data_IF_910408214146
#
_entry.id   IF_910408214146
#
_cell.length_a   1.000
_cell.length_b   1.000
_cell.length_c   1.000
_cell.angle_alpha   90.00
_cell.angle_beta   90.00
_cell.angle_gamma   90.00
#
_symmetry.space_group_name_H-M   'P 1'
#
loop_
_entity.id
_entity.type
_entity.pdbx_description
1 polymer ?
#
# COMPACT_ATOMS: atom_id res chain seq x y z
N UNK A 1 -24.73 56.50 -26.79
CA UNK A 1 -23.51 55.31 -27.35
C UNK A 1 -23.09 53.86 -26.00
N UNK A 2 -23.15 54.56 -24.70
CA UNK A 2 -22.97 52.91 -23.65
C UNK A 2 -24.35 51.99 -23.96
N UNK A 3 -25.91 52.37 -24.32
CA UNK A 3 -26.70 51.52 -23.75
C UNK A 3 -26.44 50.37 -25.52
N UNK A 4 -26.19 51.23 -26.51
CA UNK A 4 -26.30 50.37 -27.53
C UNK A 4 -24.51 49.01 -27.62
N UNK A 5 -24.20 49.48 -27.18
CA UNK A 5 -22.37 48.40 -26.78
C UNK A 5 -23.35 47.71 -25.51
N UNK A 6 -23.76 47.83 -24.34
CA UNK A 6 -24.78 46.85 -23.94
C UNK A 6 -25.27 46.12 -24.53
N UNK A 7 -26.20 46.35 -24.66
CA UNK A 7 -27.45 45.85 -25.48
C UNK A 7 -26.48 44.94 -26.93
N UNK A 8 -25.43 44.98 -27.07
CA UNK A 8 -25.16 44.08 -28.62
C UNK A 8 -24.11 43.33 -27.85
N UNK A 9 -23.57 43.53 -26.14
CA UNK A 9 -22.34 42.99 -25.29
C UNK A 9 -23.85 41.78 -25.60
N UNK A 10 -24.88 42.16 -24.45
CA UNK A 10 -25.81 40.83 -24.50
C UNK A 10 -26.29 40.15 -25.23
N UNK A 11 -26.51 40.33 -26.73
CA UNK A 11 -26.99 40.10 -27.66
C UNK A 11 -25.77 38.42 -27.94
N UNK A 12 -24.48 39.38 -28.38
CA UNK A 12 -23.41 38.43 -28.68
C UNK A 12 -22.78 37.58 -27.09
N UNK A 13 -23.22 37.24 -26.01
CA UNK A 13 -23.12 36.72 -24.91
C UNK A 13 -24.08 35.59 -25.25
N UNK A 14 -24.96 35.62 -25.76
CA UNK A 14 -26.37 35.16 -25.41
C UNK A 14 -26.47 34.02 -26.99
N UNK A 15 -26.08 34.94 -28.10
CA UNK A 15 -25.18 34.08 -29.09
C UNK A 15 -24.07 32.92 -28.70
N UNK A 16 -23.28 33.56 -28.22
CA UNK A 16 -22.03 32.53 -27.64
C UNK A 16 -23.11 31.39 -26.58
N UNK A 17 -23.69 31.77 -25.78
CA UNK A 17 -24.40 30.71 -25.06
C UNK A 17 -25.34 29.27 -26.03
N UNK A 18 -25.96 30.03 -26.93
CA UNK A 18 -26.38 29.25 -27.90
C UNK A 18 -25.67 28.07 -28.54
N UNK A 19 -24.69 28.65 -29.16
CA UNK A 19 -24.01 28.18 -29.94
C UNK A 19 -22.76 27.06 -28.85
N UNK A 20 -22.25 27.24 -27.46
CA UNK A 20 -21.90 26.40 -26.98
C UNK A 20 -23.23 25.29 -26.53
N UNK A 21 -24.37 25.33 -26.35
CA UNK A 21 -25.61 24.71 -25.51
C UNK A 21 -25.24 24.01 -27.38
N UNK A 22 -25.43 24.17 -28.70
CA UNK A 22 -25.63 23.53 -29.95
C UNK A 22 -24.07 22.80 -30.25
N UNK A 23 -23.27 22.91 -30.01
CA UNK A 23 -21.87 22.17 -30.12
C UNK A 23 -22.32 20.85 -29.24
N UNK A 24 -22.82 21.29 -27.87
CA UNK A 24 -22.90 20.13 -26.86
C UNK A 24 -23.85 19.32 -27.34
N UNK A 25 -24.81 20.04 -27.50
CA UNK A 25 -26.24 19.42 -28.34
C UNK A 25 -26.14 18.32 -29.31
N UNK A 26 -24.87 18.77 -30.40
CA UNK A 26 -24.64 17.85 -31.96
C UNK A 26 -23.69 16.90 -31.55
N UNK A 27 -23.05 16.64 -30.99
CA UNK A 27 -22.12 15.96 -30.43
C UNK A 27 -21.88 15.53 -29.12
N UNK A 28 -22.84 14.75 -28.12
CA UNK A 28 -22.25 14.57 -27.19
C UNK A 28 -22.01 13.30 -27.49
N UNK A 29 -21.45 12.44 -28.17
CA UNK A 29 -20.11 11.95 -28.61
C UNK A 29 -18.69 11.91 -28.07
N UNK A 30 -18.74 13.08 -28.62
CA UNK A 30 -17.48 14.18 -28.43
C UNK A 30 -16.99 14.65 -27.39
N UNK A 31 -18.04 15.15 -26.26
CA UNK A 31 -18.46 15.55 -25.40
C UNK A 31 -17.83 14.17 -24.06
N UNK A 32 -18.60 12.88 -24.43
CA UNK A 32 -17.83 11.41 -23.32
C UNK A 32 -16.75 11.13 -24.35
N UNK A 33 -16.16 11.82 -25.37
CA UNK A 33 -15.25 10.87 -26.13
C UNK A 33 -13.72 11.57 -25.29
N UNK A 34 -14.09 13.31 -24.75
CA UNK A 34 -12.89 13.88 -24.46
C UNK A 34 -13.19 13.33 -22.81
N UNK A 35 -14.22 13.38 -22.36
CA UNK A 35 -13.79 12.74 -21.02
C UNK A 35 -13.55 11.38 -20.72
N UNK A 36 -13.54 10.41 -21.50
CA UNK A 36 -13.10 9.25 -21.26
C UNK A 36 -11.39 9.31 -21.91
N UNK A 37 -11.16 10.15 -22.95
CA UNK A 37 -9.73 10.61 -23.29
C UNK A 37 -8.89 11.25 -22.07
N UNK A 38 -9.34 12.35 -21.19
CA UNK A 38 -8.77 12.66 -19.82
C UNK A 38 -9.00 11.80 -19.31
N UNK A 39 -9.53 11.12 -18.43
CA UNK A 39 -9.81 9.44 -17.56
C UNK A 39 -8.50 8.78 -18.41
N UNK A 40 -8.34 8.42 -19.18
CA UNK A 40 -7.10 7.47 -19.84
C UNK A 40 -5.55 8.04 -19.66
N UNK A 41 -6.05 9.83 -19.83
CA UNK A 41 -4.97 10.45 -19.79
C UNK A 41 -4.42 10.33 -18.13
N UNK A 42 -5.22 10.95 -17.35
CA UNK A 42 -5.19 10.89 -16.00
C UNK A 42 -4.63 9.23 -15.52
N UNK A 43 -5.08 8.40 -16.08
CA UNK A 43 -4.68 6.88 -15.83
C UNK A 43 -3.43 6.66 -16.51
N UNK A 44 -3.02 7.23 -17.34
CA UNK A 44 -1.92 6.84 -17.80
C UNK A 44 -0.72 7.60 -17.51
N UNK A 45 -0.61 9.07 -16.77
CA UNK A 45 0.12 9.54 -16.12
C UNK A 45 0.06 8.77 -14.83
N UNK A 46 -0.83 8.46 -13.87
CA UNK A 46 -0.79 8.28 -12.80
C UNK A 46 -0.27 6.65 -12.97
N UNK A 47 -0.33 6.15 -14.04
CA UNK A 47 0.81 4.59 -14.15
C UNK A 47 2.05 4.75 -14.22
N UNK A 48 2.25 5.80 -15.05
CA UNK A 48 3.82 6.30 -15.20
C UNK A 48 4.27 7.15 -13.91
N UNK A 49 3.75 7.75 -12.72
CA UNK A 49 4.49 7.99 -12.28
C UNK A 49 4.16 6.68 -10.69
N UNK A 50 3.65 6.01 -10.86
CA UNK A 50 3.83 4.74 -10.09
C UNK A 50 5.36 3.62 -10.57
N UNK A 51 4.92 3.81 -12.41
CA UNK A 51 6.05 3.29 -12.50
C UNK A 51 7.66 4.15 -12.20
N UNK A 52 7.48 5.27 -12.06
CA UNK A 52 8.75 6.10 -12.06
C UNK A 52 8.94 5.44 -10.16
N UNK A 53 8.06 5.74 -9.49
CA UNK A 53 8.24 5.31 -8.15
C UNK A 53 8.69 3.81 -7.44
N UNK A 54 7.97 2.99 -8.46
CA UNK A 54 8.84 2.06 -8.00
C UNK A 54 10.46 1.52 -8.10
N UNK A 55 10.63 2.37 -9.75
CA UNK A 55 12.27 2.59 -10.13
C UNK A 55 12.95 2.93 -9.28
N UNK A 56 12.53 4.25 -8.42
CA UNK A 56 13.11 5.08 -7.57
C UNK A 56 13.46 3.86 -6.43
N UNK A 57 12.30 3.04 -5.50
CA UNK A 57 12.12 2.26 -4.40
C UNK A 57 13.37 1.52 -4.47
N UNK A 58 13.38 0.53 -5.74
CA UNK A 58 14.38 -0.19 -6.62
C UNK A 58 16.21 -0.12 -6.85
N UNK A 59 16.21 1.63 -7.44
CA UNK A 59 17.50 1.65 -7.20
C UNK A 59 18.10 2.69 -5.76
N UNK A 60 16.70 2.96 -4.93
CA UNK A 60 17.26 3.16 -3.67
C UNK A 60 18.07 1.90 -2.94
N UNK A 61 17.17 0.80 -2.88
CA UNK A 61 17.58 -0.41 -2.17
C UNK A 61 18.84 -0.72 -2.83
N UNK A 62 19.17 -1.16 -4.11
CA UNK A 62 20.45 -1.15 -4.48
C UNK A 62 21.27 -0.35 -4.28
N UNK A 63 21.18 1.18 -3.71
CA UNK A 63 22.22 2.15 -3.80
C UNK A 63 22.71 1.14 -2.20
N UNK A 64 22.04 1.15 -1.11
CA UNK A 64 22.16 0.61 0.07
C UNK A 64 23.02 -0.61 0.56
N UNK A 65 22.55 -1.87 -0.50
CA UNK A 65 23.09 -3.18 -0.61
C UNK A 65 24.77 -2.94 -0.83
N UNK A 66 25.45 -1.86 -1.58
CA UNK A 66 26.29 -1.09 -2.03
C UNK A 66 27.24 -0.77 -0.99
N UNK A 67 26.58 -0.40 -0.23
CA UNK A 67 27.20 0.11 0.79
C UNK A 67 28.80 -0.45 1.53
N UNK A 68 29.83 0.33 1.65
CA UNK A 68 30.90 -0.51 2.23
C UNK A 68 30.46 -0.31 4.28
N UNK A 69 29.76 -1.03 4.45
CA UNK A 69 28.83 -1.12 6.01
C UNK A 69 29.07 -2.60 6.36
N UNK A 70 29.08 -2.80 7.68
CA UNK A 70 28.61 -4.07 8.40
C UNK A 70 27.35 -4.56 7.43
N UNK A 71 27.42 -5.61 7.15
CA UNK A 71 26.14 -6.90 6.96
C UNK A 71 25.23 -6.24 7.82
N UNK A 72 24.88 -6.35 9.45
CA UNK A 72 24.15 -6.02 10.03
C UNK A 72 23.94 -4.79 9.71
N UNK A 73 24.60 -3.80 9.68
CA UNK A 73 23.94 -2.36 9.21
C UNK A 73 23.27 -1.82 7.85
N UNK A 74 23.65 -2.55 7.06
CA UNK A 74 23.19 -2.64 5.66
C UNK A 74 21.51 -3.45 5.52
N UNK A 75 21.64 -4.32 6.28
CA UNK A 75 19.92 -4.88 6.56
C UNK A 75 19.56 -3.73 7.69
N UNK A 76 19.60 -3.13 8.53
CA UNK A 76 19.21 -2.54 9.14
C UNK A 76 18.30 -1.07 8.67
N UNK A 77 19.15 -0.62 7.44
CA UNK A 77 18.89 0.00 6.24
C UNK A 77 17.88 -0.24 5.21
N UNK A 78 18.15 -1.31 4.84
CA UNK A 78 16.89 -1.95 3.70
C UNK A 78 15.90 -2.12 4.94
N UNK A 79 15.73 -2.50 5.91
CA UNK A 79 14.79 -2.98 6.46
C UNK A 79 13.68 -1.97 6.92
N UNK A 80 14.67 -0.52 6.74
CA UNK A 80 14.02 0.70 7.27
C UNK A 80 13.29 1.24 5.99
N UNK A 81 14.19 1.46 4.97
CA UNK A 81 13.71 1.82 3.62
C UNK A 81 12.34 1.02 3.28
N UNK A 82 12.38 -0.86 3.09
CA UNK A 82 11.35 -1.05 2.85
C UNK A 82 9.73 -0.79 3.51
N UNK A 83 10.36 -0.48 5.19
CA UNK A 83 9.02 -0.18 5.78
C UNK A 83 8.51 1.12 5.51
N UNK A 84 9.58 2.04 5.13
CA UNK A 84 8.87 3.50 4.90
C UNK A 84 7.84 3.09 3.20
N UNK A 85 8.60 2.32 2.90
CA UNK A 85 8.22 2.39 1.04
C UNK A 85 6.73 1.54 1.62
N UNK A 86 6.49 0.73 2.36
CA UNK A 86 5.49 0.04 2.71
C UNK A 86 4.40 1.37 2.87
N UNK A 87 4.94 1.77 3.93
CA UNK A 87 3.82 2.82 4.20
C UNK A 87 3.36 3.92 3.80
N UNK A 88 4.01 4.36 2.56
CA UNK A 88 4.00 4.76 1.73
C UNK A 88 2.65 4.56 0.52
N UNK A 89 2.82 3.41 0.64
CA UNK A 89 2.01 2.90 -0.77
C UNK A 89 0.66 1.81 0.37
N UNK A 90 0.49 2.25 1.73
CA UNK A 90 -0.78 1.86 2.47
C UNK A 90 -0.47 0.02 2.58
N UNK A 91 0.72 -0.57 2.57
CA UNK A 91 1.06 -1.76 2.97
C UNK A 91 1.61 -2.20 4.43
N UNK A 92 -0.13 -2.92 5.29
CA UNK A 92 0.35 -3.33 6.27
C UNK A 92 1.00 -4.23 6.89
N UNK A 93 2.06 -4.28 7.65
CA UNK A 93 2.99 -5.70 7.96
C UNK A 93 2.29 -6.16 9.31
N UNK A 94 2.22 -7.57 9.05
CA UNK A 94 1.38 -8.32 10.19
C UNK A 94 2.44 -9.41 10.37
N UNK A 95 3.28 -8.98 11.58
CA UNK A 95 4.67 -9.64 12.31
C UNK A 95 4.44 -10.71 13.55
N UNK A 96 3.17 -9.95 14.06
CA UNK A 96 2.54 -10.74 15.37
C UNK A 96 1.21 -11.72 14.81
N UNK A 97 0.98 -13.03 15.56
CA UNK A 97 0.55 -13.89 15.36
C UNK A 97 -1.10 -13.59 16.09
N UNK A 98 -2.17 -13.30 15.67
CA UNK A 98 -3.84 -13.11 15.69
C UNK A 98 -4.58 -14.08 15.46
N UNK A 99 -5.49 -14.86 16.21
CA UNK A 99 -5.94 -15.53 15.41
C UNK A 99 -7.11 -15.13 14.30
N UNK A 100 -7.74 -14.11 14.26
CA UNK A 100 -8.48 -13.20 13.32
C UNK A 100 -7.44 -12.95 12.02
N UNK A 101 -6.65 -13.40 12.39
CA UNK A 101 -5.47 -12.91 10.91
C UNK A 101 -4.89 -14.22 10.69
N UNK A 102 -5.04 -14.83 11.33
CA UNK A 102 -5.24 -16.77 10.59
C UNK A 102 -5.19 -16.52 9.26
N UNK A 103 -6.25 -16.27 8.46
CA UNK A 103 -6.08 -16.26 7.08
C UNK A 103 -5.28 -15.73 6.17
N UNK A 104 -4.25 -15.28 6.93
CA UNK A 104 -3.49 -14.04 6.13
C UNK A 104 -2.05 -15.16 5.91
N UNK A 105 -1.41 -16.21 6.45
CA UNK A 105 -0.42 -17.05 6.86
C UNK A 105 -1.03 -18.67 6.65
N UNK A 106 -0.10 -19.16 5.89
CA UNK A 106 0.72 -20.68 5.66
C UNK A 106 0.81 -21.20 6.85
N UNK A 107 0.18 -22.05 7.72
CA UNK A 107 0.59 -22.76 9.24
C UNK A 107 1.13 -23.54 9.01
N UNK A 108 2.17 -23.79 9.50
CA UNK A 108 3.19 -25.21 9.58
C UNK A 108 3.28 -25.67 10.94
N UNK A 109 2.88 -27.23 10.94
CA UNK A 109 3.15 -28.00 12.26
C UNK A 109 1.71 -28.70 12.80
N UNK A 110 1.95 -28.81 14.48
CA UNK A 110 0.92 -30.37 15.36
C UNK A 110 0.00 -29.03 15.10
N UNK A 111 -1.34 -29.69 15.07
CA UNK A 111 -2.67 -28.92 15.48
C UNK A 111 -2.76 -28.09 17.54
N UNK A 112 -2.56 -28.81 17.91
CA UNK A 112 -1.64 -28.53 19.00
C UNK A 112 -0.71 -27.37 19.34
N UNK A 113 -0.54 -26.02 19.85
CA UNK A 113 0.59 -25.44 20.64
C UNK A 113 0.15 -24.52 20.57
N UNK A 114 1.63 -23.22 20.65
CA UNK A 114 1.26 -21.71 20.45
C UNK A 114 1.84 -21.62 18.84
N UNK A 115 1.39 -20.43 18.43
CA UNK A 115 1.44 -20.47 16.81
C UNK A 115 2.46 -18.98 16.99
N UNK A 116 3.56 -19.34 16.30
CA UNK A 116 4.33 -17.88 16.05
C UNK A 116 4.98 -17.95 14.60
N UNK A 117 5.09 -15.85 14.20
CA UNK A 117 5.38 -15.69 13.08
C UNK A 117 6.88 -15.82 12.40
N UNK A 118 7.16 -16.65 11.35
CA UNK A 118 8.18 -16.95 11.16
C UNK A 118 8.69 -15.87 9.65
N UNK A 119 7.46 -16.00 9.04
CA UNK A 119 7.72 -14.74 7.83
C UNK A 119 6.41 -13.62 7.95
N UNK A 120 6.37 -12.66 7.69
CA UNK A 120 5.25 -11.87 7.83
C UNK A 120 4.32 -11.90 6.30
N UNK A 121 3.16 -11.92 6.97
CA UNK A 121 2.04 -11.58 5.96
C UNK A 121 2.17 -10.52 5.68
N UNK A 122 1.23 -9.62 4.48
CA UNK A 122 1.43 -8.36 3.94
C UNK A 122 0.04 -8.07 3.13
N UNK A 123 -0.92 -7.08 3.92
CA UNK A 123 -2.24 -7.02 3.19
C UNK A 123 -2.02 -5.46 2.68
N UNK A 124 -3.58 -4.97 1.78
CA UNK A 124 -3.28 -3.64 1.49
C UNK A 124 -4.35 -3.41 2.74
N UNK A 125 -3.91 -2.04 2.87
CA UNK A 125 -4.92 -1.23 4.17
C UNK A 125 -5.82 -0.26 4.10
N UNK A 126 -6.10 -0.18 2.35
CA UNK A 126 -6.69 -0.09 1.86
C UNK A 126 -8.75 -0.69 1.71
N UNK A 127 -8.21 -1.46 1.80
CA UNK A 127 -9.25 -2.69 1.50
C UNK A 127 -9.13 -4.11 2.05
N UNK A 128 -8.22 -4.29 2.79
CA UNK A 128 -7.64 -5.37 3.65
C UNK A 128 -6.94 -6.66 2.39
N UNK A 129 -7.04 -6.40 1.70
CA UNK A 129 -6.92 -7.64 0.86
C UNK A 129 -5.22 -8.25 0.51
N UNK A 130 -4.89 -9.68 1.00
CA UNK A 130 -3.96 -10.28 1.31
C UNK A 130 -3.20 -9.87 -0.07
N UNK A 131 -1.65 -9.60 0.23
CA UNK A 131 -1.17 -8.64 -0.82
C UNK A 131 0.21 -10.03 -0.97
N UNK A 132 0.57 -10.78 0.04
CA UNK A 132 1.43 -11.59 0.79
C UNK A 132 0.83 -12.49 1.20
N UNK A 133 1.35 -13.98 1.52
CA UNK A 133 0.77 -14.81 2.50
C UNK A 133 2.21 -14.93 3.48
N UNK A 134 1.74 -14.90 4.49
CA UNK A 134 2.86 -15.09 5.47
C UNK A 134 3.05 -16.79 5.93
N UNK A 135 4.61 -16.80 6.79
CA UNK A 135 4.51 -18.61 7.35
C UNK A 135 4.49 -18.05 8.71
N UNK A 136 3.55 -18.71 9.48
CA UNK A 136 3.35 -19.26 10.95
C UNK A 136 3.71 -20.48 11.15
N UNK A 137 4.34 -20.87 12.00
CA UNK A 137 4.94 -22.21 12.45
C UNK A 137 4.38 -22.29 14.20
N UNK A 138 3.43 -23.81 14.17
CA UNK A 138 3.49 -24.37 15.65
C UNK A 138 3.92 -25.27 16.21
N UNK A 139 4.68 -24.20 17.33
CA UNK A 139 5.47 -25.12 18.38
C UNK A 139 4.48 -25.86 19.34
N UNK A 140 4.72 -27.36 19.92
CA UNK A 140 4.01 -27.66 20.79
C UNK A 140 4.67 -26.97 22.01
N UNK A 141 3.89 -26.53 22.99
CA UNK A 141 3.84 -25.66 24.19
C UNK A 141 5.24 -26.77 24.85
N UNK A 142 6.00 -26.46 25.09
CA UNK A 142 7.20 -26.96 26.30
C UNK A 142 6.03 -26.67 27.43
N UNK A 143 6.03 -28.14 27.91
CA UNK A 143 5.22 -27.62 29.45
C UNK A 143 6.68 -27.50 30.35
N UNK A 144 6.60 -26.68 31.32
CA UNK A 144 7.65 -25.81 31.97
C UNK A 144 7.80 -27.13 33.06
N UNK A 145 8.67 -27.53 32.61
CA UNK A 145 9.22 -28.48 33.82
C UNK A 145 9.40 -27.81 34.85
N UNK A 146 8.80 -28.07 36.38
CA UNK A 146 9.07 -27.35 37.46
C UNK A 146 10.75 -27.76 37.78
N UNK A 147 11.20 -26.75 38.11
CA UNK A 147 12.86 -26.74 38.72
C UNK A 147 12.68 -27.50 39.54
N UNK A 148 13.61 -28.47 40.02
CA UNK A 148 13.57 -28.91 40.71
C UNK A 148 13.95 -28.58 42.92
N UNK A 149 12.55 -28.29 43.14
CA UNK A 149 12.81 -27.73 44.66
C UNK A 149 14.12 -28.38 45.92
N UNK A 150 15.25 -27.30 45.70
CA UNK A 150 15.87 -27.63 46.28
C UNK A 150 15.63 -28.27 47.64
N UNK A 151 15.50 -29.05 47.60
CA UNK A 151 15.69 -30.21 49.18
C UNK A 151 16.91 -30.54 49.44
N UNK A 152 17.83 -29.59 50.18
CA UNK A 152 18.99 -29.94 51.33
C UNK A 152 18.88 -28.34 51.95
N UNK A 153 18.50 -28.42 53.35
CA UNK A 153 19.05 -29.60 53.99
C UNK A 153 19.41 -29.27 55.18
N UNK A 154 18.93 -28.41 56.55
CA UNK A 154 19.53 -28.27 57.34
C UNK A 154 20.41 -29.25 58.40
N UNK A 155 21.16 -29.67 58.96
CA UNK A 155 22.24 -30.34 59.52
C UNK A 155 23.70 -29.91 59.80
N UNK A 156 23.53 -29.22 61.42
CA UNK A 156 24.62 -28.94 61.79
C UNK A 156 25.78 -27.96 61.90
#
# INVERSE_FOLDING_TARGET
>A
MRRRLEELLDKLDWALKMLDAFLVTRDPAAAKSAEAFEGLRSTIEASGRGRRRHLTQLATIDVSLRLDESPDRVLEIVRSQIQQFAQLEGLKCIDAWQEDLAPAFSIDGPPSGSTEVIVPAYVDEADGTLVKEGVARRTRRAEIEPLPETDTGEGE
#
